data_IF_126509642549
#
_entry.id   IF_126509642549
#
_cell.length_a   1.000
_cell.length_b   1.000
_cell.length_c   1.000
_cell.angle_alpha   90.00
_cell.angle_beta   90.00
_cell.angle_gamma   90.00
#
_symmetry.space_group_name_H-M   'P 1'
#
loop_
_entity.id
_entity.type
_entity.pdbx_description
1 polymer ?
#
# COMPACT_ATOMS: atom_id res chain seq x y z
N UNK A 1 -51.18 39.36 24.24
CA UNK A 1 -51.99 39.77 25.10
C UNK A 1 -51.25 39.71 26.94
N UNK A 2 -50.71 40.71 27.10
CA UNK A 2 -50.81 41.95 27.30
C UNK A 2 -49.36 42.49 27.61
N UNK A 3 -48.76 43.86 27.71
CA UNK A 3 -49.19 44.95 27.04
C UNK A 3 -47.71 45.72 27.45
N UNK A 4 -47.83 46.62 26.51
CA UNK A 4 -46.68 47.65 26.90
C UNK A 4 -46.91 49.24 27.62
N UNK A 5 -46.69 49.54 28.60
CA UNK A 5 -46.98 50.69 28.89
C UNK A 5 -45.60 51.96 28.32
N UNK A 6 -45.91 52.60 27.17
CA UNK A 6 -46.12 54.36 27.55
C UNK A 6 -46.09 54.59 27.59
N UNK A 7 -45.26 55.82 27.34
CA UNK A 7 -44.99 56.87 26.08
C UNK A 7 -44.71 57.91 26.15
N UNK A 8 -44.36 58.52 25.03
CA UNK A 8 -44.08 59.83 24.74
C UNK A 8 -43.27 61.28 25.37
N UNK A 9 -42.69 61.13 24.83
CA UNK A 9 -42.28 62.17 23.89
C UNK A 9 -42.10 63.95 24.00
N UNK A 10 -41.22 64.63 24.56
CA UNK A 10 -41.49 66.03 23.96
C UNK A 10 -40.06 66.31 23.16
N UNK A 11 -40.70 66.87 21.81
CA UNK A 11 -39.60 67.08 20.44
C UNK A 11 -39.09 68.36 20.89
N UNK A 12 -38.13 69.02 20.43
CA UNK A 12 -37.69 70.20 19.14
C UNK A 12 -36.16 70.25 18.31
N UNK A 13 -36.51 70.21 17.22
CA UNK A 13 -35.81 70.42 15.69
C UNK A 13 -34.59 70.09 15.06
N UNK A 14 -34.63 69.90 13.84
CA UNK A 14 -33.35 69.03 13.45
C UNK A 14 -31.84 69.47 13.16
N UNK A 15 -31.35 68.96 12.22
CA UNK A 15 -29.87 69.42 11.97
C UNK A 15 -30.10 68.20 10.28
N UNK A 16 -28.74 68.27 9.90
CA UNK A 16 -28.97 68.75 8.47
C UNK A 16 -29.19 67.19 7.22
N UNK A 17 -29.61 67.37 6.13
CA UNK A 17 -29.97 66.60 4.96
C UNK A 17 -28.19 66.43 4.46
N UNK A 18 -27.77 65.02 5.08
CA UNK A 18 -26.88 64.16 4.78
C UNK A 18 -26.48 64.11 2.66
N UNK A 19 -25.90 65.15 2.21
CA UNK A 19 -26.12 64.66 0.56
C UNK A 19 -25.08 63.38 0.51
N UNK A 20 -26.10 62.78 -0.43
CA UNK A 20 -25.85 61.31 -1.07
C UNK A 20 -24.38 61.78 -1.84
N UNK A 21 -23.45 61.45 -1.48
CA UNK A 21 -22.33 60.99 -2.06
C UNK A 21 -22.53 59.71 -2.44
N UNK A 22 -21.98 59.84 -4.04
CA UNK A 22 -22.42 58.51 -4.81
C UNK A 22 -21.00 58.11 -4.39
N UNK A 23 -20.93 56.71 -3.55
CA UNK A 23 -19.75 56.02 -3.45
C UNK A 23 -19.18 55.48 -4.56
N UNK A 24 -17.87 56.33 -4.98
CA UNK A 24 -17.18 55.46 -6.20
C UNK A 24 -17.19 54.00 -6.45
N UNK A 25 -17.08 53.55 -7.30
CA UNK A 25 -16.92 51.85 -7.31
C UNK A 25 -15.81 51.57 -7.05
N UNK A 26 -15.50 50.98 -6.29
CA UNK A 26 -13.89 50.68 -6.16
C UNK A 26 -13.11 49.88 -7.29
N UNK A 27 -12.32 50.54 -7.66
CA UNK A 27 -11.26 50.18 -9.51
C UNK A 27 -10.67 49.57 -9.16
N UNK A 28 -10.39 48.18 -10.66
CA UNK A 28 -10.07 46.98 -10.18
C UNK A 28 -8.33 47.20 -9.25
N UNK A 29 -8.40 46.23 -8.29
CA UNK A 29 -7.28 45.76 -7.44
C UNK A 29 -6.08 45.78 -8.04
N UNK A 30 -4.99 46.42 -8.00
CA UNK A 30 -3.88 46.42 -8.75
C UNK A 30 -3.15 44.86 -8.34
N UNK A 31 -2.69 43.73 -8.89
CA UNK A 31 -1.85 42.41 -9.09
C UNK A 31 -0.86 42.46 -7.60
N UNK A 32 -1.10 44.43 -6.99
CA UNK A 32 0.26 43.67 -5.51
C UNK A 32 -0.87 43.44 -4.68
N UNK A 33 -2.06 44.01 -4.45
CA UNK A 33 -3.34 44.11 -3.11
C UNK A 33 -3.70 43.23 -3.88
N UNK A 34 -3.62 41.99 -5.04
CA UNK A 34 -4.50 40.68 -5.23
C UNK A 34 -3.23 39.77 -4.30
N UNK A 35 -1.96 40.09 -4.70
CA UNK A 35 -1.16 38.93 -4.30
C UNK A 35 -0.87 39.01 -2.97
N UNK A 36 -1.55 40.71 -1.88
CA UNK A 36 -1.43 40.74 -0.64
C UNK A 36 -2.51 39.62 0.56
N UNK A 37 -3.56 40.26 -0.93
CA UNK A 37 -4.84 39.48 -0.16
C UNK A 37 -4.79 37.81 -0.09
N UNK A 38 -3.85 37.24 -1.10
CA UNK A 38 -3.31 35.85 -1.09
C UNK A 38 -2.94 35.30 -0.60
N UNK A 39 -1.90 36.63 -0.08
CA UNK A 39 -0.64 35.89 1.25
C UNK A 39 -1.52 36.32 2.71
N UNK A 40 -2.29 37.07 2.47
CA UNK A 40 -3.08 37.05 3.76
C UNK A 40 -4.13 35.94 4.43
N UNK A 41 -4.62 35.13 2.76
CA UNK A 41 -5.32 34.30 3.06
C UNK A 41 -5.49 33.16 4.01
N UNK A 42 -6.56 32.92 4.45
CA UNK A 42 -5.72 31.72 5.91
C UNK A 42 -6.13 30.40 4.82
N UNK A 43 -4.29 29.88 5.02
CA UNK A 43 -3.78 28.69 4.36
C UNK A 43 -4.57 28.09 5.50
N UNK A 44 -5.78 27.48 5.07
CA UNK A 44 -6.40 26.00 5.64
C UNK A 44 -5.45 24.90 5.89
N UNK A 45 -4.23 24.82 7.04
CA UNK A 45 -3.56 23.63 6.68
C UNK A 45 -4.43 22.52 8.01
N UNK A 46 -5.22 21.89 7.30
CA UNK A 46 -6.17 20.39 7.36
C UNK A 46 -5.66 19.20 8.12
N UNK A 47 -4.47 19.52 8.25
CA UNK A 47 -3.34 18.05 8.93
C UNK A 47 -2.85 18.65 10.26
N UNK A 48 -3.09 18.35 11.62
CA UNK A 48 -2.19 19.12 12.52
C UNK A 48 -0.92 18.69 12.09
N UNK A 49 -0.07 19.52 12.46
CA UNK A 49 1.81 19.11 12.28
C UNK A 49 2.54 18.11 13.18
N UNK A 50 1.28 17.54 14.09
CA UNK A 50 1.34 16.68 15.67
C UNK A 50 0.70 15.55 15.52
N UNK A 51 0.04 15.05 14.24
CA UNK A 51 -1.16 14.14 14.54
C UNK A 51 0.01 12.49 13.59
N UNK A 52 -0.14 11.92 14.85
CA UNK A 52 0.80 10.69 14.50
C UNK A 52 0.28 9.78 13.18
N UNK A 53 1.04 10.02 12.32
CA UNK A 53 0.46 8.94 10.82
C UNK A 53 0.36 7.56 11.07
N UNK A 54 -0.69 7.06 11.30
CA UNK A 54 -1.45 5.82 11.16
C UNK A 54 -0.99 5.08 9.55
N UNK A 55 -0.58 3.87 9.52
CA UNK A 55 0.42 3.33 8.66
C UNK A 55 -1.08 2.58 8.02
N UNK A 56 -1.38 3.02 7.23
CA UNK A 56 -3.03 2.54 6.11
C UNK A 56 -2.38 1.74 5.22
N UNK A 57 -2.89 -0.04 4.85
CA UNK A 57 -2.71 -0.47 3.45
C UNK A 57 -3.91 -0.28 2.93
N UNK A 58 -4.03 0.11 1.47
CA UNK A 58 -5.36 0.07 0.51
C UNK A 58 -5.21 -1.01 -0.30
N UNK A 59 -6.41 -1.55 -0.84
CA UNK A 59 -6.21 -2.27 -1.95
C UNK A 59 -7.48 -2.20 -2.85
N UNK A 60 -7.33 -2.62 -3.76
CA UNK A 60 -8.38 -2.64 -5.31
C UNK A 60 -8.00 -2.98 -6.05
N UNK A 61 -9.07 -3.07 -7.55
CA UNK A 61 -8.63 -4.05 -8.46
C UNK A 61 -9.24 -5.56 -8.43
N UNK A 62 -8.56 -6.33 -8.84
CA UNK A 62 -9.31 -7.72 -9.28
C UNK A 62 -8.97 -8.43 -7.94
N UNK A 63 -10.29 -8.97 -7.32
CA UNK A 63 -10.12 -9.68 -5.68
C UNK A 63 -9.97 -11.47 -6.21
N UNK A 64 -10.67 -11.77 -7.36
CA UNK A 64 -11.23 -13.34 -7.49
C UNK A 64 -9.82 -14.42 -7.40
N UNK A 65 -8.35 -13.63 -7.64
CA UNK A 65 -7.09 -14.24 -7.16
C UNK A 65 -6.60 -14.70 -5.63
N UNK A 66 -7.74 -13.84 -4.73
CA UNK A 66 -7.26 -13.44 -3.64
C UNK A 66 -5.80 -12.43 -3.35
N UNK A 67 -5.37 -11.79 -4.22
CA UNK A 67 -4.45 -11.02 -4.37
C UNK A 67 -4.93 -9.58 -3.50
N UNK A 68 -5.77 -9.37 -2.95
CA UNK A 68 -6.32 -8.23 -2.25
C UNK A 68 -6.23 -8.49 -0.72
N UNK A 69 -5.80 -9.67 -0.60
CA UNK A 69 -5.88 -10.19 0.99
C UNK A 69 -7.26 -10.08 1.75
N UNK A 70 -8.48 -10.16 1.10
CA UNK A 70 -10.21 -10.14 1.80
C UNK A 70 -10.50 -10.78 1.95
N UNK A 71 -10.81 -12.31 2.19
CA UNK A 71 -11.53 -13.44 2.12
C UNK A 71 -12.70 -12.80 1.83
N UNK A 72 -13.39 -12.20 2.72
CA UNK A 72 -14.62 -11.84 2.39
C UNK A 72 -15.29 -11.30 0.70
N UNK A 73 -14.00 -10.88 -0.44
CA UNK A 73 -14.55 -10.59 -1.09
C UNK A 73 -14.83 -11.71 -2.34
N UNK A 74 -14.03 -12.78 -2.20
CA UNK A 74 -13.85 -14.49 -2.93
C UNK A 74 -15.27 -15.58 -2.24
N UNK A 75 -15.22 -15.01 -1.17
CA UNK A 75 -16.32 -15.54 0.05
C UNK A 75 -16.90 -15.01 1.05
N UNK A 76 -18.01 -14.40 0.55
CA UNK A 76 -18.86 -13.56 1.29
C UNK A 76 -19.57 -14.43 2.69
N UNK A 77 -19.36 -14.00 3.54
CA UNK A 77 -19.75 -14.37 5.00
C UNK A 77 -21.21 -14.49 5.39
N UNK A 78 -22.32 -13.74 4.41
CA UNK A 78 -23.43 -14.38 3.94
C UNK A 78 -24.09 -14.67 2.88
N UNK A 79 -24.69 -15.96 2.66
CA UNK A 79 -24.97 -16.61 1.66
C UNK A 79 -25.63 -16.05 0.65
N UNK A 80 -26.11 -14.95 1.04
CA UNK A 80 -27.13 -13.96 -0.39
C UNK A 80 -26.19 -13.05 -0.56
N UNK A 81 -24.96 -12.85 -0.15
CA UNK A 81 -24.18 -11.41 -0.87
C UNK A 81 -23.33 -12.00 -2.22
N UNK A 82 -23.50 -11.68 -3.14
CA UNK A 82 -22.36 -12.23 -5.01
C UNK A 82 -20.77 -12.24 -3.98
N UNK A 83 -20.09 -13.05 -4.65
CA UNK A 83 -18.65 -12.72 -4.75
C UNK A 83 -18.28 -11.58 -5.51
N UNK A 84 -17.43 -10.72 -5.25
CA UNK A 84 -17.14 -9.53 -5.37
C UNK A 84 -15.83 -9.54 -6.70
N UNK A 85 -16.08 -9.21 -7.46
CA UNK A 85 -14.63 -9.93 -9.01
C UNK A 85 -13.62 -8.78 -8.87
N UNK A 86 -13.92 -7.94 -8.64
CA UNK A 86 -13.58 -6.53 -8.90
C UNK A 86 -13.61 -5.47 -7.34
N UNK A 87 -13.02 -4.95 -6.80
CA UNK A 87 -13.13 -3.68 -6.01
C UNK A 87 -12.64 -2.58 -6.74
N UNK A 88 -13.88 -1.73 -7.08
CA UNK A 88 -12.96 -0.63 -7.65
C UNK A 88 -12.83 0.77 -6.79
N UNK A 89 -13.21 0.72 -5.53
CA UNK A 89 -12.65 1.87 -4.80
C UNK A 89 -11.78 1.05 -3.71
N UNK A 90 -10.69 2.31 -3.72
CA UNK A 90 -9.94 1.64 -2.39
C UNK A 90 -10.43 1.65 -1.18
N UNK A 91 -9.90 -0.08 -0.43
CA UNK A 91 -10.47 -1.13 0.53
C UNK A 91 -9.70 -0.94 1.63
N UNK A 92 -9.61 -0.64 2.85
CA UNK A 92 -8.61 -0.77 3.55
C UNK A 92 -8.09 -2.00 4.10
N UNK A 93 -6.82 -2.69 4.19
CA UNK A 93 -6.99 -3.93 4.29
C UNK A 93 -6.29 -3.72 5.76
N UNK A 94 -7.01 -4.79 6.71
CA UNK A 94 -5.99 -4.81 8.03
C UNK A 94 -5.29 -5.61 7.80
N UNK A 95 -3.89 -4.60 8.36
CA UNK A 95 -2.54 -5.39 8.50
C UNK A 95 -2.42 -5.33 9.90
N UNK A 96 -1.54 -6.61 10.58
CA UNK A 96 -1.67 -5.94 12.45
C UNK A 96 0.16 -5.39 12.52
N UNK A 97 0.70 -5.45 11.42
CA UNK A 97 2.58 -5.35 11.46
C UNK A 97 2.31 -3.82 10.41
N UNK A 98 3.02 -2.93 10.64
CA UNK A 98 3.68 -1.69 9.56
C UNK A 98 3.97 -2.14 8.67
N UNK A 99 3.51 -2.33 7.17
CA UNK A 99 3.88 -2.88 6.11
C UNK A 99 4.91 -1.73 4.95
N UNK A 100 6.24 -1.81 5.10
CA UNK A 100 7.68 -1.31 4.70
C UNK A 100 7.51 -0.74 2.99
N UNK A 101 7.32 -2.55 2.58
CA UNK A 101 7.38 -2.71 0.89
C UNK A 101 5.97 -3.63 0.97
N UNK A 102 5.67 -3.60 -0.30
CA UNK A 102 4.58 -4.30 -1.33
C UNK A 102 4.57 -3.98 -2.60
N UNK A 103 4.46 -5.45 -3.23
CA UNK A 103 4.55 -5.91 -4.39
C UNK A 103 3.33 -6.50 -4.91
N UNK A 104 2.75 -6.28 -6.35
CA UNK A 104 2.10 -6.70 -6.83
C UNK A 104 2.40 -7.71 -8.26
N UNK A 105 2.07 -8.89 -8.41
CA UNK A 105 2.31 -9.49 -9.27
C UNK A 105 1.32 -9.97 -10.11
N UNK A 106 0.99 -10.71 -11.05
CA UNK A 106 0.34 -11.50 -11.69
C UNK A 106 -0.46 -11.81 -11.15
N UNK A 107 -1.75 -11.78 -10.15
CA UNK A 107 -3.01 -12.49 -9.47
C UNK A 107 -2.48 -12.60 -8.42
N UNK A 108 -1.01 -12.29 -7.39
CA UNK A 108 -0.91 -12.25 -6.17
C UNK A 108 -0.18 -10.72 -5.68
N UNK A 109 -0.21 -10.64 -4.43
CA UNK A 109 0.56 -9.55 -3.93
C UNK A 109 1.89 -10.25 -2.89
N UNK A 110 2.80 -9.73 -2.42
CA UNK A 110 3.81 -9.26 -1.10
C UNK A 110 3.39 -8.50 -0.67
N UNK A 111 3.47 -8.59 0.43
CA UNK A 111 4.04 -7.52 1.64
C UNK A 111 4.86 -7.85 2.35
N UNK A 112 6.03 -7.03 3.22
CA UNK A 112 6.83 -6.72 3.81
C UNK A 112 7.12 -6.05 4.65
N UNK A 113 7.58 -6.00 5.98
CA UNK A 113 7.31 -5.19 7.15
C UNK A 113 9.17 -5.18 7.09
N UNK A 114 9.82 -4.32 7.49
CA UNK A 114 10.93 -3.97 8.06
C UNK A 114 11.15 -3.93 9.92
N UNK A 115 10.56 -5.23 10.40
CA UNK A 115 10.63 -5.95 11.75
C UNK A 115 11.50 -6.47 11.65
N UNK A 116 11.87 -6.83 13.46
CA UNK A 116 13.08 -7.74 13.91
C UNK A 116 12.28 -8.92 14.13
N UNK A 117 11.15 -9.08 13.89
CA UNK A 117 10.60 -10.24 14.29
C UNK A 117 10.81 -11.49 12.91
N UNK A 118 10.42 -12.97 13.62
CA UNK A 118 10.78 -13.77 12.79
C UNK A 118 9.80 -13.88 11.45
N UNK A 119 8.49 -13.57 11.78
CA UNK A 119 7.80 -13.01 10.53
C UNK A 119 7.51 -12.08 9.91
N UNK A 120 8.44 -11.42 8.50
CA UNK A 120 8.44 -10.28 7.96
C UNK A 120 7.84 -10.24 6.51
N UNK A 121 7.39 -11.45 6.03
CA UNK A 121 6.67 -11.18 5.15
C UNK A 121 5.40 -12.01 4.88
N UNK A 122 4.36 -11.04 4.30
CA UNK A 122 3.25 -12.12 3.96
C UNK A 122 2.65 -11.81 2.60
N UNK A 123 2.15 -13.19 2.07
CA UNK A 123 1.52 -13.43 1.09
C UNK A 123 0.20 -13.69 0.64
N UNK A 124 -0.83 -13.06 -0.64
CA UNK A 124 -1.98 -13.54 -0.77
C UNK A 124 -1.81 -13.27 -2.01
N UNK A 125 -3.19 -14.42 -2.53
CA UNK A 125 -3.57 -13.95 -4.14
C UNK A 125 -2.48 -15.92 -4.30
N UNK A 126 -2.49 -15.73 -5.82
CA UNK A 126 -2.12 -17.13 -6.85
C UNK A 126 -0.92 -17.47 -6.10
N UNK A 127 -1.18 -19.00 -5.74
CA UNK A 127 0.18 -19.52 -5.58
C UNK A 127 0.24 -20.76 -5.96
N UNK A 128 0.22 -21.16 -7.99
CA UNK A 128 -0.07 -22.15 -8.14
C UNK A 128 1.55 -22.89 -8.59
N UNK A 129 2.63 -21.94 -8.68
CA UNK A 129 4.25 -22.47 -8.82
C UNK A 129 4.33 -22.22 -7.22
N UNK A 130 4.32 -21.67 -6.33
CA UNK A 130 4.50 -21.83 -5.30
C UNK A 130 5.26 -20.23 -5.10
N UNK A 131 4.55 -19.19 -5.77
CA UNK A 131 5.38 -17.77 -5.66
C UNK A 131 5.28 -17.15 -4.37
N UNK A 132 4.28 -17.34 -3.43
CA UNK A 132 4.23 -17.16 -2.15
C UNK A 132 4.77 -17.91 -1.18
N UNK A 133 5.75 -19.32 -1.58
CA UNK A 133 5.96 -20.25 -0.77
C UNK A 133 5.04 -21.51 -0.24
N UNK A 134 5.41 -22.36 0.09
CA UNK A 134 4.74 -23.16 0.46
C UNK A 134 3.73 -23.59 1.58
N UNK A 135 2.36 -23.01 0.96
CA UNK A 135 0.90 -22.78 2.03
C UNK A 135 0.17 -24.18 2.77
N UNK A 136 0.65 -24.50 3.64
CA UNK A 136 -0.36 -25.40 3.83
C UNK A 136 -1.61 -25.30 4.28
N UNK A 137 -2.71 -26.23 3.62
CA UNK A 137 -4.28 -26.54 3.33
C UNK A 137 -4.19 -26.88 5.02
N UNK A 138 -5.39 -26.21 6.21
CA UNK A 138 -6.02 -26.39 7.05
C UNK A 138 -6.57 -28.08 7.04
N UNK A 139 -7.12 -28.19 5.94
CA UNK A 139 -8.03 -29.59 5.74
C UNK A 139 -6.87 -30.64 5.76
N UNK A 140 -5.89 -30.33 4.85
CA UNK A 140 -5.27 -31.57 4.09
C UNK A 140 -4.04 -31.32 4.20
N UNK A 141 -3.23 -32.08 5.14
CA UNK A 141 -1.84 -31.35 4.86
C UNK A 141 -0.79 -32.16 3.80
N UNK A 142 -1.62 -32.28 3.29
CA UNK A 142 -0.41 -33.03 1.98
C UNK A 142 -0.76 -31.62 1.25
N UNK A 143 -1.74 -30.95 1.09
CA UNK A 143 -2.20 -30.09 -0.58
C UNK A 143 -2.06 -28.62 0.25
N UNK A 144 -1.47 -27.92 -0.85
CA UNK A 144 -1.03 -26.42 -0.81
C UNK A 144 -2.50 -25.78 -0.91
N UNK A 145 -2.82 -24.45 -0.64
CA UNK A 145 -3.25 -23.73 -1.22
C UNK A 145 -2.79 -22.94 -2.53
N UNK A 146 -4.00 -23.30 -3.76
CA UNK A 146 -3.21 -22.61 -5.00
C UNK A 146 -4.00 -21.43 -4.54
N UNK A 147 -4.53 -20.73 -4.26
CA UNK A 147 -5.20 -19.50 -4.11
C UNK A 147 -4.98 -19.34 -2.31
N UNK A 148 -4.57 -18.38 -2.38
CA UNK A 148 -4.24 -17.53 -0.65
C UNK A 148 -5.05 -16.43 -0.42
N UNK A 149 -6.31 -16.54 0.22
CA UNK A 149 -7.31 -15.33 0.29
C UNK A 149 -6.89 -14.50 1.10
N UNK A 150 -6.53 -14.43 1.92
CA UNK A 150 -5.86 -13.53 3.56
C UNK A 150 -3.81 -13.65 3.12
N UNK A 151 -3.49 -12.55 3.66
CA UNK A 151 -2.03 -12.30 4.21
C UNK A 151 -1.91 -13.12 5.21
N UNK A 152 -1.32 -14.19 4.57
CA UNK A 152 -0.23 -15.58 5.07
C UNK A 152 0.94 -15.14 5.16
N UNK A 153 2.07 -15.32 6.36
CA UNK A 153 2.70 -15.26 6.25
C UNK A 153 4.12 -16.52 6.02
N UNK A 154 4.95 -15.90 5.28
CA UNK A 154 5.83 -16.72 4.29
C UNK A 154 7.21 -16.92 5.03
N UNK A 155 7.42 -18.30 5.41
CA UNK A 155 8.69 -18.88 5.78
C UNK A 155 9.76 -18.71 5.38
N UNK A 156 11.07 -17.56 5.70
CA UNK A 156 11.61 -17.90 4.97
C UNK A 156 13.03 -18.32 5.70
N UNK A 157 14.06 -19.25 4.82
CA UNK A 157 14.60 -19.75 5.51
C UNK A 157 16.47 -19.02 5.35
N UNK A 158 15.83 -17.78 7.03
CA UNK A 158 17.03 -17.11 7.65
C UNK A 158 17.87 -17.49 8.25
N UNK A 159 19.60 -17.70 8.33
CA UNK A 159 20.14 -17.95 9.32
C UNK A 159 20.17 -17.08 10.10
N UNK A 160 19.61 -16.07 10.21
CA UNK A 160 19.30 -15.24 11.91
C UNK A 160 18.07 -14.23 11.85
N UNK A 161 16.92 -14.95 11.75
CA UNK A 161 15.89 -14.78 11.57
C UNK A 161 15.55 -13.52 12.31
N UNK A 162 16.31 -13.39 13.48
CA UNK A 162 15.74 -11.86 14.65
C UNK A 162 16.88 -10.70 14.45
N UNK A 163 17.53 -11.13 13.60
CA UNK A 163 18.75 -10.14 13.09
C UNK A 163 18.33 -9.64 11.53
N UNK A 164 18.43 -10.28 11.13
CA UNK A 164 18.24 -9.68 9.27
C UNK A 164 16.94 -9.33 8.76
N UNK A 165 16.90 -8.18 8.41
CA UNK A 165 15.72 -7.29 8.17
C UNK A 165 15.16 -7.45 6.43
N UNK A 166 14.19 -7.66 6.26
CA UNK A 166 13.36 -7.40 4.85
C UNK A 166 13.63 -6.03 4.54
N UNK A 167 14.36 -5.07 3.54
CA UNK A 167 14.23 -4.32 2.71
C UNK A 167 13.07 -4.28 2.12
N UNK A 168 13.22 -4.92 0.90
CA UNK A 168 12.60 -4.99 -0.36
C UNK A 168 11.48 -6.38 -0.60
N UNK A 169 10.34 -5.85 -1.42
CA UNK A 169 9.88 -7.24 -2.15
C UNK A 169 9.58 -6.77 -3.19
N UNK A 170 9.63 -8.03 -4.35
CA UNK A 170 9.47 -7.46 -5.74
C UNK A 170 8.69 -8.75 -6.69
N UNK A 171 7.68 -8.72 -7.41
CA UNK A 171 7.34 -9.52 -7.83
C UNK A 171 7.28 -10.05 -9.21
N UNK A 172 7.11 -10.59 -9.85
CA UNK A 172 6.88 -11.31 -11.23
C UNK A 172 5.73 -11.93 -11.77
N UNK A 173 5.57 -12.35 -12.84
CA UNK A 173 4.43 -13.10 -13.18
C UNK A 173 4.25 -14.56 -12.41
N UNK A 174 5.69 -14.83 -12.03
CA UNK A 174 5.18 -16.02 -11.53
C UNK A 174 6.11 -16.22 -10.33
N UNK A 175 6.78 -15.52 -10.27
CA UNK A 175 8.23 -15.62 -8.74
C UNK A 175 8.16 -14.23 -8.24
N UNK A 176 8.71 -14.29 -7.21
CA UNK A 176 9.10 -13.74 -6.00
C UNK A 176 10.50 -12.89 -5.72
N UNK A 177 11.04 -12.60 -5.34
CA UNK A 177 12.23 -11.78 -5.00
C UNK A 177 12.02 -10.79 -3.71
N UNK A 178 12.86 -11.61 -3.04
CA UNK A 178 13.12 -10.80 -1.33
C UNK A 178 14.32 -10.80 -1.34
N UNK A 179 14.53 -9.14 -1.06
CA UNK A 179 15.58 -8.34 -0.40
C UNK A 179 16.03 -8.09 0.97
N UNK A 180 17.07 -9.18 1.17
CA UNK A 180 17.18 -8.65 2.79
C UNK A 180 18.66 -7.59 2.84
N UNK A 181 18.87 -7.24 4.11
CA UNK A 181 19.54 -6.29 4.59
C UNK A 181 21.34 -7.12 4.53
N UNK A 182 21.12 -8.19 4.88
CA UNK A 182 22.53 -9.00 5.17
C UNK A 182 22.37 -10.40 4.66
N UNK A 183 21.38 -11.01 4.69
CA UNK A 183 21.51 -12.41 4.06
C UNK A 183 21.11 -12.38 2.40
N UNK A 184 21.28 -11.51 1.70
CA UNK A 184 20.92 -11.30 0.33
C UNK A 184 20.15 -11.02 -0.52
N UNK A 185 19.51 -12.16 -1.13
CA UNK A 185 18.07 -12.03 -1.80
C UNK A 185 17.40 -13.58 -2.14
N UNK A 186 16.34 -14.01 -1.41
CA UNK A 186 15.61 -15.26 -1.22
C UNK A 186 14.52 -15.18 -2.66
N UNK A 187 14.33 -16.03 -3.38
CA UNK A 187 14.22 -16.46 -4.62
C UNK A 187 12.95 -17.27 -4.87
N UNK A 188 11.61 -17.63 -5.07
CA UNK A 188 10.47 -18.31 -4.86
C UNK A 188 9.72 -18.61 -6.07
N UNK A 189 9.49 -19.67 -6.32
CA UNK A 189 8.27 -19.66 -7.53
C UNK A 189 8.53 -20.32 -8.57
N UNK A 190 8.11 -19.92 -9.72
CA UNK A 190 8.47 -20.60 -11.20
C UNK A 190 9.98 -19.72 -11.52
N UNK A 191 10.62 -21.09 -12.21
CA UNK A 191 12.27 -21.39 -12.66
C UNK A 191 12.09 -21.19 -14.13
N UNK A 192 11.22 -21.54 -14.93
CA UNK A 192 11.57 -22.26 -16.37
C UNK A 192 12.30 -21.52 -17.08
N UNK A 193 12.84 -20.50 -17.30
CA UNK A 193 13.52 -19.49 -17.50
C UNK A 193 14.76 -18.56 -17.11
N UNK A 194 14.88 -19.48 -15.93
CA UNK A 194 16.02 -18.60 -14.62
C UNK A 194 15.88 -17.49 -13.94
N UNK A 195 14.37 -17.43 -14.34
CA UNK A 195 14.39 -15.98 -13.56
C UNK A 195 14.22 -16.21 -11.65
N UNK A 196 14.57 -17.47 -11.07
CA UNK A 196 15.10 -17.39 -9.50
C UNK A 196 16.60 -17.22 -9.35
N UNK A 197 17.55 -17.41 -10.56
CA UNK A 197 18.87 -16.91 -10.19
C UNK A 197 19.55 -18.59 -10.23
N UNK A 198 18.73 -19.58 -10.41
CA UNK A 198 19.60 -20.82 -10.37
C UNK A 198 19.09 -21.67 -11.71
N UNK A 199 20.00 -22.43 -12.28
CA UNK A 199 19.73 -23.66 -12.80
C UNK A 199 18.61 -24.20 -13.15
N UNK A 200 17.99 -24.54 -14.42
CA UNK A 200 16.59 -24.60 -15.04
C UNK A 200 16.80 -26.01 -15.09
N UNK A 201 15.65 -26.13 -14.23
CA UNK A 201 15.63 -28.34 -14.26
C UNK A 201 14.04 -28.33 -15.14
N UNK A 202 14.48 -29.48 -16.07
CA UNK A 202 13.60 -29.82 -17.29
C UNK A 202 12.66 -30.81 -16.06
N UNK A 203 11.12 -30.32 -16.70
CA UNK A 203 10.40 -30.73 -15.92
C UNK A 203 10.18 -30.22 -14.53
N UNK A 204 10.52 -29.44 -13.94
CA UNK A 204 10.32 -28.88 -12.48
C UNK A 204 8.61 -28.82 -12.05
N UNK A 205 8.28 -29.91 -10.99
CA UNK A 205 6.91 -29.17 -10.93
C UNK A 205 6.79 -28.02 -9.60
N UNK A 206 6.66 -26.74 -9.73
CA UNK A 206 6.31 -25.66 -9.40
C UNK A 206 5.49 -25.61 -8.01
N UNK A 207 4.42 -26.16 -8.14
CA UNK A 207 3.33 -26.64 -7.15
C UNK A 207 3.37 -27.00 -6.07
N UNK A 208 3.24 -26.15 -4.62
CA UNK A 208 3.59 -27.20 -3.44
C UNK A 208 4.67 -27.42 -3.25
N UNK A 209 5.88 -26.55 -3.91
CA UNK A 209 7.10 -26.74 -3.76
C UNK A 209 7.84 -25.53 -2.32
N UNK A 210 8.68 -26.15 -1.78
CA UNK A 210 9.17 -25.25 -0.39
C UNK A 210 10.30 -24.95 -0.70
N UNK A 211 10.57 -24.70 -2.27
CA UNK A 211 12.06 -24.69 -2.66
C UNK A 211 12.27 -23.08 -2.61
N UNK A 212 13.37 -22.57 -1.63
CA UNK A 212 13.41 -20.81 -1.74
C UNK A 212 15.12 -20.63 -2.08
N UNK A 213 15.14 -20.14 -2.98
CA UNK A 213 16.70 -20.29 -3.62
C UNK A 213 17.44 -19.03 -3.11
N UNK A 214 18.59 -18.99 -2.13
CA UNK A 214 19.51 -17.89 -2.05
C UNK A 214 20.18 -17.90 -2.66
N UNK A 215 20.60 -16.07 -2.96
CA UNK A 215 21.14 -15.57 -4.10
C UNK A 215 22.11 -14.67 -2.81
N UNK A 216 23.82 -15.21 -2.66
CA UNK A 216 24.55 -14.79 -1.63
C UNK A 216 25.86 -14.29 -3.05
N UNK A 217 25.94 -14.73 -4.12
CA UNK A 217 27.26 -14.29 -4.58
C UNK A 217 27.06 -13.04 -5.75
N UNK A 218 27.10 -12.02 -5.12
CA UNK A 218 26.77 -11.06 -5.73
C UNK A 218 28.48 -9.72 -5.25
N UNK A 219 29.14 -9.30 -6.62
CA UNK A 219 30.25 -9.00 -6.58
C UNK A 219 29.83 -7.66 -5.80
N UNK A 220 28.99 -7.06 -5.39
CA UNK A 220 28.93 -5.58 -4.64
C UNK A 220 27.24 -5.92 -3.99
N UNK A 221 26.89 -5.33 -2.54
CA UNK A 221 25.18 -5.07 -2.44
C UNK A 221 24.69 -5.11 -3.01
N UNK A 222 23.23 -5.71 -3.03
CA UNK A 222 21.94 -5.31 -4.27
C UNK A 222 21.21 -4.81 -3.43
N UNK A 223 20.89 -3.55 -4.54
CA UNK A 223 20.30 -2.15 -3.30
C UNK A 223 18.37 -2.31 -3.88
N UNK A 224 18.42 -2.79 -5.03
CA UNK A 224 17.07 -2.72 -5.72
C UNK A 224 17.09 -3.70 -6.70
N UNK A 225 15.50 -4.54 -6.24
CA UNK A 225 14.90 -5.62 -6.75
C UNK A 225 13.67 -5.13 -7.63
N UNK A 226 13.34 -5.24 -8.74
CA UNK A 226 12.58 -5.05 -9.91
C UNK A 226 12.17 -5.96 -10.92
N UNK A 227 10.60 -6.97 -10.87
CA UNK A 227 10.60 -7.71 -11.46
C UNK A 227 11.64 -8.71 -11.69
N UNK A 228 12.06 -9.27 -12.65
CA UNK A 228 13.05 -10.18 -12.93
C UNK A 228 14.53 -9.67 -12.93
N UNK A 229 14.79 -8.75 -13.11
CA UNK A 229 16.00 -7.34 -12.72
C UNK A 229 16.44 -6.86 -11.46
N UNK A 230 17.52 -7.32 -11.26
CA UNK A 230 18.73 -6.76 -10.10
C UNK A 230 19.37 -5.98 -10.11
N UNK A 231 18.82 -4.65 -9.42
CA UNK A 231 20.15 -3.53 -9.26
C UNK A 231 20.94 -3.52 -8.35
N UNK A 232 22.70 -3.87 -8.65
CA UNK A 232 23.76 -3.66 -7.83
C UNK A 232 23.93 -2.07 -7.62
N UNK A 233 24.43 -1.56 -6.36
CA UNK A 233 25.04 -0.74 -5.84
C UNK A 233 25.74 0.30 -6.74
N UNK A 234 26.61 -0.33 -8.29
CA UNK A 234 26.98 0.22 -9.44
C UNK A 234 26.43 0.67 -10.52
N UNK A 235 24.64 0.34 -10.29
CA UNK A 235 23.78 0.31 -11.04
C UNK A 235 23.57 -0.38 -12.18
N UNK A 236 24.63 -1.57 -12.45
CA UNK A 236 24.22 -2.78 -13.29
C UNK A 236 23.00 -3.31 -12.93
N UNK A 237 22.68 -3.74 -14.41
CA UNK A 237 21.52 -4.80 -14.60
C UNK A 237 21.97 -5.73 -14.81
N UNK A 238 22.42 -6.27 -13.70
CA UNK A 238 22.09 -8.52 -14.10
C UNK A 238 20.88 -8.90 -14.23
N UNK A 239 20.84 -9.34 -15.68
CA UNK A 239 19.80 -10.43 -15.79
C UNK A 239 20.27 -11.86 -14.71
N UNK A 240 19.41 -12.16 -14.38
CA UNK A 240 19.83 -13.95 -13.60
C UNK A 240 19.92 -14.60 -14.60
#
# INVERSE_FOLDING_TARGET
MWGALRGTLRGTRPPPALRRGLAKAAGPRSVRQLREAEEAAPVFQYAGKAAKRKDRVFVWGFSYSGALGVPSFVRPDAGWKKPRRIQSTPYRLETAEKISSAACGYGFTLLSSSTTDIIKVWGMGLNKDSQLGFQMSRRDRTKGYEYVLEPSPIPLPLEKPQQTRVLQVSCGRAHSLILTDSEGVFTMGNNSYGQCGRKVVEHETYSESHLIHQLKEFDSRVVQVRGPYLLNSEGALKTS
#
